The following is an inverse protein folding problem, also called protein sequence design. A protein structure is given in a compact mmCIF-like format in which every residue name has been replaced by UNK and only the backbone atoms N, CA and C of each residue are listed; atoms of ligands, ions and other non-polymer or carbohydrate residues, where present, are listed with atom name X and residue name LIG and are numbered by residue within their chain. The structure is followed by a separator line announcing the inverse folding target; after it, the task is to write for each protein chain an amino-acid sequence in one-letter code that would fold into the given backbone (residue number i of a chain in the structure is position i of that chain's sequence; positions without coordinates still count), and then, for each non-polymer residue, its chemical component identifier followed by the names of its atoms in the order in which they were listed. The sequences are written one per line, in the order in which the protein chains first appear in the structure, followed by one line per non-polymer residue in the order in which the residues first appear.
data_IF_323925723776
#
_entry.id   IF_323925723776
#
_cell.length_a   1.000
_cell.length_b   1.000
_cell.length_c   1.000
_cell.angle_alpha   90.00
_cell.angle_beta   90.00
_cell.angle_gamma   90.00
#
_symmetry.space_group_name_H-M   'P 1'
#
loop_
_entity.id
_entity.type
_entity.pdbx_description
1 polymer ?
#
# COMPACT_ATOMS: atom_id res chain seq x y z
N UNK A 1 30.05 24.81 -54.68
CA UNK A 1 31.61 24.77 -54.30
C UNK A 1 31.37 25.63 -53.04
N UNK A 2 31.64 25.15 -51.83
CA UNK A 2 32.90 24.66 -51.74
C UNK A 2 33.46 25.95 -50.82
N UNK A 3 34.34 26.32 -49.39
CA UNK A 3 34.59 25.42 -48.74
C UNK A 3 34.31 26.05 -47.03
N UNK A 4 33.57 25.02 -46.12
CA UNK A 4 34.76 24.63 -45.21
C UNK A 4 35.48 25.93 -43.87
N UNK A 5 35.03 25.60 -42.72
CA UNK A 5 35.43 26.45 -42.10
C UNK A 5 35.55 25.33 -40.61
N UNK A 6 36.79 24.46 -40.99
CA UNK A 6 36.95 23.70 -39.61
C UNK A 6 37.37 24.31 -38.39
N UNK A 7 36.96 23.58 -37.51
CA UNK A 7 37.57 24.02 -36.12
C UNK A 7 37.51 22.68 -35.15
N UNK A 8 38.32 22.29 -34.91
CA UNK A 8 38.54 21.01 -34.35
C UNK A 8 37.71 20.99 -32.79
N UNK A 9 37.17 19.46 -32.83
CA UNK A 9 36.62 19.15 -31.62
C UNK A 9 37.85 18.89 -30.16
N UNK A 10 37.78 19.58 -29.31
CA UNK A 10 38.03 19.52 -27.89
C UNK A 10 38.05 18.89 -26.78
N UNK A 11 38.15 17.27 -27.82
CA UNK A 11 38.20 16.39 -26.33
C UNK A 11 38.31 17.18 -24.71
N UNK A 12 37.28 16.91 -24.28
CA UNK A 12 37.50 16.99 -22.33
C UNK A 12 37.69 16.00 -21.81
N UNK A 13 38.99 15.91 -21.71
CA UNK A 13 40.16 14.91 -20.68
C UNK A 13 39.37 14.78 -19.70
N UNK A 14 38.98 14.01 -18.97
CA UNK A 14 38.70 13.49 -17.16
C UNK A 14 40.01 13.49 -16.54
N UNK A 15 40.27 14.42 -15.28
CA UNK A 15 41.05 14.17 -14.65
C UNK A 15 41.16 12.93 -13.74
N UNK A 16 42.64 12.49 -13.93
CA UNK A 16 42.40 11.22 -12.94
C UNK A 16 42.49 11.18 -11.59
N UNK A 17 42.39 10.90 -10.54
CA UNK A 17 42.01 11.00 -9.43
C UNK A 17 43.65 11.07 -8.35
N UNK A 18 44.28 11.80 -7.68
CA UNK A 18 45.22 11.40 -7.37
C UNK A 18 45.05 10.03 -5.90
N UNK A 19 46.12 9.38 -6.23
CA UNK A 19 46.64 8.23 -5.52
C UNK A 19 47.16 8.88 -3.95
N UNK A 20 46.01 8.93 -3.17
CA UNK A 20 46.46 9.14 -1.59
C UNK A 20 47.48 7.43 -1.30
N UNK A 21 48.48 8.07 -0.76
CA UNK A 21 49.28 6.80 -0.06
C UNK A 21 48.69 6.81 1.28
N UNK A 22 48.13 5.56 1.19
CA UNK A 22 47.75 5.38 2.63
C UNK A 22 49.07 4.29 3.41
N UNK A 23 49.17 4.35 4.54
CA UNK A 23 49.96 3.78 5.51
C UNK A 23 49.68 2.50 6.12
N UNK A 24 50.64 1.40 5.63
CA UNK A 24 50.07 -0.22 5.85
C UNK A 24 49.69 -0.44 7.36
N UNK A 25 48.44 -0.88 7.97
CA UNK A 25 48.14 -0.86 9.13
C UNK A 25 48.43 -2.69 9.16
N UNK A 26 49.19 -3.51 9.44
CA UNK A 26 49.19 -4.97 9.97
C UNK A 26 47.92 -5.54 9.99
N UNK A 27 47.91 -6.48 9.47
CA UNK A 27 46.59 -7.55 9.90
C UNK A 27 46.68 -7.86 11.29
N UNK A 28 45.83 -7.75 12.38
CA UNK A 28 45.72 -8.92 13.42
C UNK A 28 44.26 -9.79 12.63
N UNK A 29 45.37 -10.98 12.51
CA UNK A 29 44.22 -12.28 12.07
C UNK A 29 43.74 -12.59 13.32
N UNK A 30 42.27 -12.16 13.43
CA UNK A 30 41.03 -12.51 14.45
C UNK A 30 40.23 -13.48 14.31
N UNK A 31 40.97 -14.63 14.12
CA UNK A 31 40.19 -15.85 13.94
C UNK A 31 38.58 -15.48 14.75
N UNK A 32 37.71 -15.02 13.94
CA UNK A 32 36.12 -15.10 13.95
C UNK A 32 35.88 -16.52 14.10
N UNK A 33 35.46 -17.71 15.26
CA UNK A 33 34.78 -18.46 14.41
C UNK A 33 33.61 -18.17 13.98
N UNK A 34 33.25 -19.39 12.88
CA UNK A 34 32.01 -19.08 11.90
C UNK A 34 31.05 -19.13 12.88
N UNK A 35 29.97 -17.89 12.70
CA UNK A 35 29.25 -17.62 13.20
C UNK A 35 28.04 -18.39 12.37
N UNK A 36 27.07 -19.41 13.07
CA UNK A 36 25.83 -20.07 12.15
C UNK A 36 25.74 -18.96 11.62
N UNK A 37 24.94 -19.32 10.08
CA UNK A 37 24.09 -18.35 9.19
C UNK A 37 22.93 -17.76 10.26
N UNK A 38 22.41 -19.12 10.79
CA UNK A 38 20.63 -18.52 11.20
C UNK A 38 20.92 -17.36 12.55
N UNK A 39 22.14 -17.63 13.49
CA UNK A 39 22.34 -16.85 14.37
C UNK A 39 22.58 -15.18 13.36
N UNK A 40 23.29 -15.48 12.48
CA UNK A 40 23.37 -14.14 11.73
C UNK A 40 22.26 -13.43 11.04
N UNK A 41 20.94 -14.09 11.17
CA UNK A 41 20.10 -13.89 10.23
C UNK A 41 19.20 -13.27 11.45
N UNK A 42 19.49 -14.49 12.62
CA UNK A 42 18.32 -13.81 13.63
C UNK A 42 18.53 -12.46 14.05
N UNK A 43 20.06 -11.83 14.42
CA UNK A 43 20.61 -10.78 14.71
C UNK A 43 20.11 -9.95 13.48
N UNK A 44 20.13 -9.74 12.39
CA UNK A 44 20.11 -9.19 11.68
C UNK A 44 18.14 -8.81 11.59
N UNK A 45 17.20 -9.90 11.72
CA UNK A 45 16.03 -9.52 11.92
C UNK A 45 15.58 -8.72 12.82
N UNK A 46 16.47 -9.45 14.27
CA UNK A 46 16.02 -8.50 15.37
C UNK A 46 16.43 -6.66 15.35
N UNK A 47 17.48 -6.52 14.37
CA UNK A 47 17.97 -5.10 13.86
C UNK A 47 17.11 -4.34 13.44
N UNK A 48 16.21 -5.22 11.97
CA UNK A 48 15.46 -4.53 11.45
C UNK A 48 13.97 -4.19 11.99
N UNK A 49 13.05 -5.10 13.39
CA UNK A 49 12.14 -4.81 14.03
C UNK A 49 12.76 -4.05 15.11
N UNK A 50 13.79 -4.11 15.54
CA UNK A 50 13.91 -2.70 16.47
C UNK A 50 13.83 -0.99 16.05
N UNK A 51 14.33 -1.11 14.46
CA UNK A 51 14.13 0.41 13.44
C UNK A 51 12.62 0.50 13.36
N UNK A 52 11.76 -0.61 12.89
CA UNK A 52 10.47 -0.45 12.95
C UNK A 52 9.72 0.09 14.10
N UNK A 53 10.28 -0.40 15.44
CA UNK A 53 9.37 -0.18 16.35
C UNK A 53 9.94 1.15 16.84
N UNK A 54 11.17 1.63 16.80
CA UNK A 54 11.73 3.26 16.89
C UNK A 54 11.04 4.17 15.75
N UNK A 55 10.35 3.45 14.64
CA UNK A 55 9.95 4.58 13.69
C UNK A 55 8.50 4.65 13.86
N UNK A 56 7.72 3.44 14.96
CA UNK A 56 6.47 3.35 14.91
C UNK A 56 5.97 4.29 16.13
N UNK A 57 6.87 4.28 17.00
CA UNK A 57 7.13 5.19 18.02
C UNK A 57 6.96 6.95 17.89
N UNK A 58 7.87 7.28 16.63
CA UNK A 58 7.85 8.53 16.03
C UNK A 58 7.29 9.07 15.04
N UNK A 59 6.37 8.04 14.53
CA UNK A 59 5.47 8.48 13.82
C UNK A 59 4.04 8.67 14.53
N UNK A 60 3.98 7.43 15.20
CA UNK A 60 2.97 7.77 16.30
C UNK A 60 2.18 8.97 17.05
N UNK A 61 3.57 9.48 17.54
CA UNK A 61 3.73 11.02 18.34
C UNK A 61 3.35 11.86 17.48
N UNK A 62 3.66 12.12 15.96
CA UNK A 62 3.42 12.85 15.09
C UNK A 62 2.56 13.84 14.55
N UNK A 63 2.61 14.59 14.17
CA UNK A 63 0.89 15.69 13.97
C UNK A 63 0.80 15.11 12.68
N UNK A 64 1.25 14.15 11.14
CA UNK A 64 1.18 13.61 10.13
C UNK A 64 0.37 12.28 10.96
N UNK A 65 0.87 12.06 11.70
CA UNK A 65 -0.02 10.74 11.65
C UNK A 65 -1.37 10.72 11.89
N UNK A 66 -1.43 12.13 13.16
CA UNK A 66 -2.60 12.82 13.71
C UNK A 66 -3.71 13.13 12.32
N UNK A 67 -3.30 14.00 11.79
CA UNK A 67 -3.98 14.20 10.04
C UNK A 67 -4.11 13.57 9.32
N UNK A 68 -3.07 12.16 9.30
CA UNK A 68 -3.48 11.55 8.07
C UNK A 68 -4.25 10.59 8.30
N UNK A 69 -4.43 9.94 9.71
CA UNK A 69 -5.10 9.16 10.15
C UNK A 69 -6.99 10.05 10.36
N UNK A 70 -6.93 11.59 10.54
CA UNK A 70 -8.26 12.26 10.12
C UNK A 70 -8.90 12.14 8.79
N UNK A 71 -7.55 12.62 8.03
CA UNK A 71 -8.08 11.94 6.71
C UNK A 71 -8.50 10.77 5.94
N UNK A 72 -8.28 9.80 6.76
CA UNK A 72 -8.65 8.36 6.50
C UNK A 72 -9.64 7.97 7.48
N UNK A 73 -10.19 8.17 8.48
CA UNK A 73 -10.87 8.17 9.13
C UNK A 73 -12.42 8.58 8.81
N UNK A 74 -12.07 9.88 7.70
CA UNK A 74 -13.55 10.45 7.12
C UNK A 74 -13.89 10.06 6.03
N UNK A 75 -12.88 8.94 5.35
CA UNK A 75 -13.29 8.12 3.95
C UNK A 75 -13.79 7.22 4.53
N UNK A 76 -13.15 6.33 5.86
CA UNK A 76 -13.63 5.31 6.14
C UNK A 76 -15.19 5.29 6.61
N UNK A 77 -15.26 6.66 7.70
CA UNK A 77 -16.54 6.58 8.27
C UNK A 77 -17.69 6.74 6.81
N UNK A 78 -17.71 7.14 6.38
CA UNK A 78 -18.74 6.95 4.49
C UNK A 78 -18.72 5.73 4.16
N UNK A 79 -17.39 5.27 3.71
CA UNK A 79 -17.29 3.74 3.49
C UNK A 79 -18.10 3.04 4.37
N UNK A 80 -17.81 2.74 5.20
CA UNK A 80 -18.39 1.94 6.31
C UNK A 80 -19.90 1.94 6.28
N UNK A 81 -20.64 3.65 6.30
CA UNK A 81 -22.14 3.79 6.23
C UNK A 81 -22.77 3.09 4.71
N UNK A 82 -21.81 3.39 3.30
CA UNK A 82 -22.22 3.09 2.26
C UNK A 82 -22.58 1.37 2.66
N UNK A 83 -21.30 0.86 2.84
CA UNK A 83 -21.94 -0.56 3.22
C UNK A 83 -23.02 -1.44 4.11
N UNK A 84 -22.92 -0.61 5.09
CA UNK A 84 -24.05 -0.90 6.24
C UNK A 84 -25.39 -0.48 5.56
N UNK A 85 -25.56 0.07 3.89
CA UNK A 85 -27.46 0.73 3.98
C UNK A 85 -27.58 -0.40 2.29
N UNK A 86 -28.99 -1.36 2.72
CA UNK A 86 -29.72 -1.95 3.46
C UNK A 86 -29.03 -3.21 3.95
N UNK A 87 -29.29 -4.22 4.44
CA UNK A 87 -30.09 -5.07 5.25
C UNK A 87 -30.62 -4.42 6.47
N UNK A 88 -31.98 -4.95 6.65
CA UNK A 88 -32.71 -4.24 7.17
C UNK A 88 -32.92 -3.78 8.41
N UNK A 89 -33.36 -3.01 9.22
CA UNK A 89 -33.64 -2.47 10.71
C UNK A 89 -32.61 -2.04 11.46
N UNK A 90 -32.42 -0.60 11.16
CA UNK A 90 -31.73 0.34 11.63
C UNK A 90 -31.79 0.54 13.38
N UNK A 91 -33.15 0.22 13.82
CA UNK A 91 -33.32 0.27 15.50
C UNK A 91 -32.63 -1.14 16.40
N UNK A 92 -32.36 -1.78 15.70
CA UNK A 92 -32.01 -3.26 16.21
C UNK A 92 -30.50 -3.39 17.04
N UNK A 93 -29.47 -2.20 16.49
CA UNK A 93 -28.00 -1.91 16.75
C UNK A 93 -27.37 -0.87 17.34
N UNK A 94 -28.49 -0.01 17.45
CA UNK A 94 -27.81 1.36 18.48
C UNK A 94 -28.26 1.12 19.69
N UNK A 95 -28.48 -0.16 20.71
CA UNK A 95 -28.85 -0.09 21.97
C UNK A 95 -28.02 0.37 22.99
N UNK A 96 -26.50 -0.04 22.20
CA UNK A 96 -25.67 0.10 23.71
C UNK A 96 -24.51 0.96 23.72
N UNK A 97 -24.49 2.19 22.95
CA UNK A 97 -23.59 3.35 23.32
C UNK A 97 -24.12 4.10 23.75
N UNK A 98 -24.33 4.02 24.81
CA UNK A 98 -24.49 4.89 26.36
C UNK A 98 -23.34 5.09 26.93
N UNK A 99 -22.44 5.87 26.97
CA UNK A 99 -21.16 5.73 27.93
C UNK A 99 -21.61 6.79 28.86
N UNK A 100 -21.20 6.54 30.13
CA UNK A 100 -21.62 7.11 31.51
C UNK A 100 -22.63 7.08 32.79
N UNK A 101 -22.57 6.13 33.76
CA UNK A 101 -22.30 6.68 34.75
C UNK A 101 -22.15 5.22 35.75
N UNK A 102 -21.29 5.89 36.28
CA UNK A 102 -21.34 4.63 37.96
C UNK A 102 -22.69 4.47 38.47
N UNK A 103 -23.24 3.22 38.75
CA UNK A 103 -24.23 3.94 40.04
C UNK A 103 -23.73 3.05 41.25
N UNK A 104 -24.34 3.90 42.31
CA UNK A 104 -24.11 3.66 43.56
C UNK A 104 -24.52 2.14 43.96
N UNK A 105 -24.41 1.97 45.41
CA UNK A 105 -24.45 0.87 45.75
C UNK A 105 -25.62 0.50 46.49
N UNK A 106 -26.60 -0.25 45.90
CA UNK A 106 -27.53 -1.23 46.71
C UNK A 106 -28.09 -2.15 46.17
N UNK A 107 -27.60 -3.44 46.34
CA UNK A 107 -28.68 -5.03 47.27
C UNK A 107 -29.65 -5.29 46.23
N UNK A 108 -29.25 -6.55 46.39
CA UNK A 108 -30.23 -8.10 46.12
C UNK A 108 -30.14 -8.66 44.68
N UNK A 109 -29.52 -10.28 44.81
CA UNK A 109 -29.86 -11.14 43.66
C UNK A 109 -30.93 -11.92 44.00
N UNK A 110 -31.29 -12.92 42.84
CA UNK A 110 -30.84 -13.37 42.05
C UNK A 110 -31.62 -13.52 40.90
N UNK A 111 -31.53 -14.34 39.67
CA UNK A 111 -32.08 -15.30 38.98
C UNK A 111 -32.05 -15.22 37.17
N UNK A 112 -31.30 -16.43 36.47
CA UNK A 112 -31.34 -16.29 35.16
C UNK A 112 -30.48 -15.84 34.23
N UNK A 113 -29.95 -16.95 33.66
CA UNK A 113 -28.68 -16.84 32.60
C UNK A 113 -29.44 -17.24 31.48
N UNK A 114 -29.80 -15.97 30.41
CA UNK A 114 -29.93 -16.58 29.13
C UNK A 114 -28.59 -16.87 28.68
N UNK A 115 -28.22 -17.42 27.59
CA UNK A 115 -26.60 -17.72 26.94
C UNK A 115 -27.20 -16.96 25.65
N UNK A 116 -26.62 -15.78 25.84
CA UNK A 116 -26.84 -14.83 24.92
C UNK A 116 -25.67 -14.94 23.77
N UNK A 117 -25.46 -15.96 22.39
CA UNK A 117 -24.89 -15.71 21.60
C UNK A 117 -25.04 -14.49 20.60
N UNK A 118 -23.21 -13.85 21.30
CA UNK A 118 -23.28 -13.01 20.34
C UNK A 118 -23.29 -13.18 19.08
N UNK A 119 -23.78 -12.78 18.13
CA UNK A 119 -23.92 -12.48 16.89
C UNK A 119 -23.13 -11.47 16.13
N UNK A 120 -21.78 -10.93 16.49
CA UNK A 120 -21.15 -9.31 16.21
C UNK A 120 -21.28 -9.72 15.12
N UNK A 121 -21.70 -9.05 13.86
CA UNK A 121 -21.87 -8.75 12.93
C UNK A 121 -20.61 -8.04 12.67
N UNK A 122 -19.00 -8.27 12.81
CA UNK A 122 -17.88 -8.06 12.42
C UNK A 122 -17.72 -8.02 11.17
N UNK A 123 -18.17 -6.02 10.56
CA UNK A 123 -17.35 -6.32 9.22
C UNK A 123 -15.50 -6.50 9.08
N UNK A 124 -15.48 -7.43 8.62
CA UNK A 124 -13.85 -7.91 8.27
C UNK A 124 -12.94 -7.60 7.35
N UNK A 125 -12.58 -6.38 7.35
CA UNK A 125 -12.11 -5.14 6.34
C UNK A 125 -10.81 -6.39 6.27
N UNK A 126 -10.68 -6.40 5.23
CA UNK A 126 -9.32 -6.96 4.14
C UNK A 126 -8.05 -5.92 4.20
N UNK A 127 -6.70 -6.09 4.64
CA UNK A 127 -5.95 -5.10 3.44
C UNK A 127 -4.87 -6.28 2.91
N UNK A 128 -4.46 -5.57 1.84
CA UNK A 128 -3.53 -5.77 1.00
C UNK A 128 -2.91 -4.53 0.47
N UNK A 129 -1.16 -5.08 0.64
CA UNK A 129 -0.04 -3.58 0.54
C UNK A 129 0.51 -4.33 -0.70
N UNK A 130 0.50 -3.40 -1.99
CA UNK A 130 1.80 -3.79 -2.40
C UNK A 130 2.99 -2.66 -2.67
N UNK A 131 3.69 -3.41 -2.94
CA UNK A 131 5.08 -2.23 -3.55
C UNK A 131 5.78 -1.49 -2.27
N UNK A 132 5.77 -2.38 -1.15
CA UNK A 132 6.37 -1.68 0.01
C UNK A 132 8.10 -1.12 0.41
N UNK A 133 8.78 -1.39 -1.06
CA UNK A 133 10.43 -1.30 -1.13
C UNK A 133 11.16 -2.12 0.31
N UNK A 134 12.40 -1.87 -0.04
CA UNK A 134 13.34 -2.76 1.38
C UNK A 134 13.51 -1.79 2.47
N UNK A 135 12.27 -1.72 2.79
CA UNK A 135 12.41 -1.51 4.51
C UNK A 135 13.65 -1.96 5.44
N UNK A 136 14.31 -3.31 5.05
CA UNK A 136 15.48 -3.48 5.80
C UNK A 136 16.45 -2.50 6.32
N UNK A 137 16.56 -1.67 4.71
CA UNK A 137 17.88 -1.07 4.73
C UNK A 137 17.70 0.66 3.86
N UNK A 138 15.78 0.84 3.56
CA UNK A 138 15.62 2.06 3.57
C UNK A 138 14.32 2.55 4.33
N UNK A 139 14.73 4.07 4.90
CA UNK A 139 13.91 4.69 6.00
C UNK A 139 12.77 4.53 5.41
N UNK A 140 12.55 5.39 3.87
CA UNK A 140 11.09 5.38 3.51
C UNK A 140 10.65 3.96 3.86
N UNK A 141 10.89 3.61 2.93
CA UNK A 141 9.95 1.95 2.79
C UNK A 141 9.69 1.65 4.29
N UNK A 142 10.89 1.97 5.50
CA UNK A 142 10.60 1.52 7.01
C UNK A 142 9.14 1.98 7.55
N UNK A 143 9.43 3.23 7.26
CA UNK A 143 7.98 4.28 7.60
C UNK A 143 6.53 4.42 6.99
N UNK A 144 7.02 3.25 5.82
CA UNK A 144 5.33 3.07 4.99
C UNK A 144 5.33 1.71 5.93
N UNK A 145 5.86 0.39 6.00
CA UNK A 145 5.50 -0.56 6.97
C UNK A 145 5.16 -0.17 7.94
N UNK A 146 5.84 1.02 8.83
CA UNK A 146 5.16 1.51 9.88
C UNK A 146 3.96 1.68 9.87
N UNK A 147 3.56 2.88 9.22
CA UNK A 147 2.10 3.12 9.01
C UNK A 147 0.88 2.16 8.80
N UNK A 148 1.58 1.45 7.52
CA UNK A 148 0.11 0.33 7.43
C UNK A 148 0.04 -0.73 8.95
N UNK A 149 1.19 -0.95 9.91
CA UNK A 149 1.14 -1.64 10.67
C UNK A 149 -0.04 -0.82 11.72
N UNK A 150 0.43 0.49 11.77
CA UNK A 150 -0.76 1.56 12.87
C UNK A 150 -1.93 1.48 12.51
N UNK A 151 -1.89 1.79 11.38
CA UNK A 151 -3.50 1.62 10.28
C UNK A 151 -4.02 0.54 10.57
N UNK A 152 -3.37 -0.48 10.24
CA UNK A 152 -3.99 -1.52 10.30
C UNK A 152 -4.85 -1.99 11.99
N UNK A 153 -3.71 -1.60 13.07
CA UNK A 153 -4.13 -1.09 14.88
C UNK A 153 -5.38 -0.23 14.69
N UNK A 154 -5.68 0.54 14.27
CA UNK A 154 -6.69 2.09 13.80
C UNK A 154 -8.18 1.04 13.54
N UNK A 155 -7.66 0.52 12.34
CA UNK A 155 -8.96 -0.08 11.82
C UNK A 155 -9.55 -1.43 12.28
N UNK A 156 -8.60 -2.14 13.45
CA UNK A 156 -8.89 -3.61 13.91
C UNK A 156 -8.98 -4.31 13.53
N UNK A 157 -8.16 -4.33 12.01
CA UNK A 157 -7.46 -6.15 10.85
C UNK A 157 -6.67 -6.40 12.04
N UNK A 158 -7.17 -7.58 11.99
CA UNK A 158 -5.95 -8.84 12.26
C UNK A 158 -4.87 -8.40 11.29
N UNK A 159 -3.68 -8.46 11.56
CA UNK A 159 -2.32 -8.55 10.92
C UNK A 159 -2.51 -9.98 9.65
N UNK A 160 -3.11 -11.06 10.15
CA UNK A 160 -3.50 -12.14 9.73
C UNK A 160 -4.28 -12.18 8.36
N UNK A 161 -5.02 -10.80 8.26
CA UNK A 161 -5.61 -10.23 7.28
C UNK A 161 -5.69 -9.63 6.30
N UNK A 162 -3.74 -9.26 6.80
CA UNK A 162 -2.89 -8.28 5.92
C UNK A 162 -2.02 -8.97 5.01
N UNK A 163 -1.96 -9.05 4.08
CA UNK A 163 -1.40 -9.29 2.89
C UNK A 163 -0.15 -8.72 2.12
N UNK A 164 0.96 -8.76 2.17
CA UNK A 164 1.78 -7.51 1.78
C UNK A 164 2.73 -8.92 0.40
N UNK A 165 3.16 -8.19 -0.92
CA UNK A 165 3.58 -8.37 -1.89
C UNK A 165 4.66 -7.42 -2.49
N UNK A 166 5.65 -7.18 -2.31
CA UNK A 166 6.98 -6.82 -3.39
C UNK A 166 7.65 -7.35 -4.06
N UNK A 167 7.77 -7.52 -5.57
CA UNK A 167 8.97 -8.18 -6.07
C UNK A 167 10.16 -8.33 -5.67
N UNK A 168 11.01 -7.51 -4.80
CA UNK A 168 12.09 -7.34 -4.97
C UNK A 168 12.20 -7.89 -3.12
N UNK A 169 11.44 -8.39 -2.42
CA UNK A 169 11.29 -8.97 -0.76
C UNK A 169 12.52 -9.74 -0.93
N UNK A 170 13.61 -9.23 -0.01
CA UNK A 170 14.46 -10.04 0.47
C UNK A 170 13.99 -11.27 1.77
N UNK A 171 14.82 -12.37 1.70
CA UNK A 171 14.11 -12.94 2.66
C UNK A 171 14.35 -12.41 3.97
N UNK A 172 15.13 -11.98 4.03
CA UNK A 172 14.85 -11.30 5.77
C UNK A 172 13.78 -10.60 5.75
N UNK A 173 13.56 -9.83 4.56
CA UNK A 173 12.05 -8.98 4.87
C UNK A 173 10.56 -9.36 5.02
N UNK A 174 10.82 -10.80 4.21
CA UNK A 174 9.67 -12.02 4.44
C UNK A 174 9.79 -12.34 5.85
N UNK A 175 10.80 -12.80 6.41
CA UNK A 175 10.86 -13.50 7.29
C UNK A 175 10.36 -12.64 9.19
N UNK A 176 10.83 -10.76 8.64
CA UNK A 176 10.33 -9.87 9.45
C UNK A 176 9.10 -10.11 9.67
N UNK A 177 8.11 -9.72 8.16
CA UNK A 177 6.42 -9.59 8.13
C UNK A 177 6.10 -10.90 9.14
N UNK A 178 6.36 -11.77 8.58
CA UNK A 178 6.13 -13.07 9.25
C UNK A 178 5.75 -13.06 10.56
N UNK A 179 7.12 -12.22 11.44
CA UNK A 179 7.39 -12.36 12.54
C UNK A 179 6.13 -11.11 13.46
N UNK A 180 6.14 -10.00 12.52
CA UNK A 180 5.07 -9.11 12.82
C UNK A 180 3.26 -9.85 12.81
N UNK A 181 3.31 -11.01 11.81
CA UNK A 181 1.87 -11.28 11.73
C UNK A 181 1.26 -11.23 10.66
N UNK A 182 2.03 -10.65 9.79
CA UNK A 182 1.57 -10.23 8.26
C UNK A 182 2.27 -11.03 7.19
N UNK A 183 1.20 -11.73 6.60
CA UNK A 183 1.34 -12.97 5.74
C UNK A 183 1.60 -11.67 3.78
N UNK A 184 2.64 -12.58 3.97
CA UNK A 184 3.63 -12.62 2.58
C UNK A 184 2.92 -13.12 1.56
N UNK A 185 2.39 -12.64 0.32
CA UNK A 185 2.40 -13.14 -0.47
C UNK A 185 3.45 -14.06 -1.40
N UNK A 186 3.19 -15.48 -2.17
CA UNK A 186 4.29 -15.80 -2.61
C UNK A 186 4.28 -15.96 -4.65
N UNK A 187 3.02 -15.10 -4.84
CA UNK A 187 2.94 -15.17 -6.13
C UNK A 187 3.12 -13.67 -6.75
N UNK A 188 3.24 -12.90 -8.03
CA UNK A 188 3.40 -12.01 -8.47
C UNK A 188 2.08 -11.53 -9.17
N UNK A 189 1.05 -11.39 -8.42
CA UNK A 189 -0.24 -10.54 -9.14
C UNK A 189 -0.02 -9.91 -10.11
N UNK A 190 0.77 -9.02 -10.03
CA UNK A 190 0.74 -7.72 -10.64
C UNK A 190 -0.61 -6.68 -10.58
N UNK A 191 -0.77 -6.64 -9.61
CA UNK A 191 -1.93 -5.78 -8.99
C UNK A 191 -3.33 -6.39 -9.05
N UNK A 192 -3.36 -7.21 -9.99
CA UNK A 192 -4.72 -8.22 -10.04
C UNK A 192 -6.01 -8.83 -9.65
N UNK A 193 -5.25 -8.21 -7.94
CA UNK A 193 -6.65 -8.98 -6.82
C UNK A 193 -7.82 -8.55 -7.20
N UNK A 194 -8.64 -9.68 -7.14
CA UNK A 194 -9.87 -9.03 -6.81
C UNK A 194 -10.66 -9.32 -5.22
N UNK A 195 -11.21 -8.53 -5.07
CA UNK A 195 -11.38 -8.53 -3.26
C UNK A 195 -12.49 -9.67 -3.29
N UNK A 196 -13.29 -10.13 -4.09
CA UNK A 196 -14.39 -11.07 -4.15
C UNK A 196 -15.35 -10.81 -3.37
N UNK A 197 -15.73 -10.00 -3.27
CA UNK A 197 -16.81 -9.40 -2.56
C UNK A 197 -16.97 -8.54 -1.07
N UNK A 198 -15.68 -8.33 -0.61
CA UNK A 198 -15.35 -8.56 1.35
C UNK A 198 -14.60 -7.03 1.07
N UNK A 199 -15.10 -6.53 1.54
CA UNK A 199 -14.44 -5.03 2.07
C UNK A 199 -12.82 -4.90 2.31
N UNK A 200 -12.08 -4.28 1.42
CA UNK A 200 -10.79 -4.51 1.15
C UNK A 200 -10.28 -3.41 1.06
N UNK A 201 -9.02 -3.04 1.61
CA UNK A 201 -8.32 -1.75 1.81
C UNK A 201 -6.68 -2.09 0.61
N UNK A 202 -6.65 -1.31 -0.13
CA UNK A 202 -5.42 -1.66 -1.35
C UNK A 202 -4.48 -0.23 -0.22
N UNK A 203 -3.64 -0.80 0.09
CA UNK A 203 -1.98 0.20 0.44
C UNK A 203 -0.64 0.19 -0.60
N UNK A 204 -0.96 1.24 -1.56
CA UNK A 204 0.15 1.12 -2.60
C UNK A 204 0.55 2.41 -2.83
N UNK A 205 1.47 2.46 -1.70
CA UNK A 205 2.60 3.67 -1.62
C UNK A 205 3.36 4.19 -2.85
N UNK A 206 4.02 4.78 -3.89
CA UNK A 206 4.39 4.91 -4.83
C UNK A 206 4.75 3.93 -5.47
N UNK A 207 3.61 3.19 -5.54
CA UNK A 207 3.63 1.87 -6.70
C UNK A 207 3.46 2.25 -8.06
N UNK A 208 3.94 1.60 -9.28
CA UNK A 208 3.90 1.94 -10.27
C UNK A 208 2.23 1.90 -10.88
N UNK A 209 2.05 3.04 -12.06
CA UNK A 209 0.83 3.39 -12.39
C UNK A 209 -0.07 2.12 -12.95
N UNK A 210 0.61 1.27 -13.49
CA UNK A 210 0.21 -0.18 -13.88
C UNK A 210 -0.60 -0.86 -13.04
N UNK A 211 -0.53 -0.80 -11.59
CA UNK A 211 -0.25 -1.76 -10.53
C UNK A 211 -2.04 -1.23 -10.20
N UNK A 212 -2.04 0.14 -10.03
CA UNK A 212 -3.29 0.70 -9.92
C UNK A 212 -4.54 0.29 -10.87
N UNK A 213 -3.88 0.18 -12.32
CA UNK A 213 -4.71 0.47 -13.78
C UNK A 213 -5.37 -1.17 -13.18
N UNK A 214 -4.45 -2.14 -13.11
CA UNK A 214 -4.37 -3.40 -13.17
C UNK A 214 -5.85 -3.83 -11.83
N UNK A 215 -5.69 -3.26 -10.61
CA UNK A 215 -6.50 -3.64 -9.69
C UNK A 215 -7.61 -2.71 -10.17
N UNK A 216 -7.87 -1.72 -10.60
CA UNK A 216 -9.26 -1.29 -11.08
C UNK A 216 -9.51 -2.32 -12.04
N UNK A 217 -9.19 -2.87 -12.84
CA UNK A 217 -9.58 -3.78 -13.67
C UNK A 217 -10.21 -4.66 -13.15
N UNK A 218 -9.67 -5.70 -12.81
CA UNK A 218 -9.54 -6.77 -12.04
C UNK A 218 -11.15 -6.50 -10.49
N UNK A 219 -11.60 -5.61 -10.41
CA UNK A 219 -12.34 -4.80 -10.04
C UNK A 219 -13.46 -4.41 -10.61
N UNK A 220 -13.75 -4.31 -11.82
CA UNK A 220 -14.16 -3.29 -12.80
C UNK A 220 -15.10 -3.44 -12.76
N UNK A 221 -16.81 -3.01 -11.71
CA UNK A 221 -17.87 -3.04 -11.50
C UNK A 221 -18.25 -2.02 -10.19
N UNK A 222 -19.28 -1.37 -10.14
CA UNK A 222 -20.00 -0.75 -9.19
C UNK A 222 -19.83 -1.20 -7.25
N UNK A 223 -20.35 -2.71 -7.99
CA UNK A 223 -20.44 -3.71 -6.62
C UNK A 223 -19.02 -3.67 -5.84
N UNK A 224 -17.59 -4.00 -6.80
CA UNK A 224 -16.56 -4.07 -6.02
C UNK A 224 -15.63 -3.02 -5.89
N UNK A 225 -16.27 -1.90 -6.74
CA UNK A 225 -15.18 -0.81 -6.14
C UNK A 225 -15.81 -0.16 -5.13
N UNK A 226 -17.23 -0.17 -4.71
CA UNK A 226 -17.93 0.59 -3.77
C UNK A 226 -17.27 -0.10 -2.70
N UNK A 227 -16.77 -1.61 -1.96
CA UNK A 227 -16.01 -2.01 -1.47
C UNK A 227 -14.65 -2.02 -0.88
N UNK A 228 -14.24 -1.15 -2.20
CA UNK A 228 -12.69 -0.66 -2.21
C UNK A 228 -12.32 0.63 -1.21
N UNK A 229 -11.22 0.92 -0.58
CA UNK A 229 -10.52 1.56 -0.51
C UNK A 229 -8.97 1.92 -1.13
N UNK A 230 -8.37 3.16 -1.73
CA UNK A 230 -7.05 2.94 -1.97
C UNK A 230 -6.54 3.89 -1.60
N UNK A 231 -5.12 3.19 -0.72
CA UNK A 231 -4.48 3.99 -0.01
C UNK A 231 -2.96 4.12 -0.96
N UNK A 232 -2.71 5.25 -1.80
CA UNK A 232 -1.80 4.96 -3.04
C UNK A 232 -1.60 6.58 -3.46
N UNK A 233 -0.82 6.47 -4.61
CA UNK A 233 -0.67 7.36 -5.70
C UNK A 233 -2.19 8.65 -5.80
N UNK A 234 -2.22 9.91 -5.63
CA UNK A 234 -2.82 10.75 -6.41
C UNK A 234 -2.88 10.27 -7.51
N UNK A 235 -4.37 10.00 -8.15
CA UNK A 235 -4.88 9.72 -9.40
C UNK A 235 -5.45 11.17 -10.04
N UNK A 236 -5.36 12.19 -9.55
CA UNK A 236 -5.22 13.43 -10.07
C UNK A 236 -4.27 13.99 -10.25
N UNK A 237 -3.27 13.49 -9.61
CA UNK A 237 -1.69 13.90 -9.36
C UNK A 237 -1.19 13.49 -10.70
N UNK A 238 -1.69 11.79 -11.17
CA UNK A 238 -1.36 11.04 -12.23
C UNK A 238 -2.48 11.35 -13.71
N UNK A 239 -3.00 12.28 -13.73
CA UNK A 239 -3.83 12.74 -14.79
C UNK A 239 -3.22 14.09 -14.74
N UNK A 240 -2.69 14.82 -14.08
CA UNK A 240 -1.96 16.22 -14.48
C UNK A 240 -0.71 15.78 -15.29
N UNK A 241 0.02 14.70 -14.49
CA UNK A 241 1.47 14.37 -14.62
C UNK A 241 1.57 14.00 -16.49
N UNK A 242 0.83 12.98 -16.09
CA UNK A 242 0.96 11.97 -17.76
C UNK A 242 0.08 13.07 -18.88
N UNK A 243 0.61 12.79 -19.89
CA UNK A 243 0.32 13.12 -21.23
C UNK A 243 -1.48 12.45 -21.56
N UNK A 244 -2.39 13.20 -21.62
CA UNK A 244 -3.87 12.33 -21.64
C UNK A 244 -4.01 11.74 -22.60
N UNK A 245 -2.99 11.72 -23.64
CA UNK A 245 -2.77 10.16 -24.67
C UNK A 245 -2.30 9.29 -24.14
N UNK A 246 -1.40 9.18 -23.27
CA UNK A 246 -0.98 7.98 -23.03
C UNK A 246 -1.70 7.51 -21.48
N UNK A 247 -2.42 8.33 -20.62
CA UNK A 247 -3.15 7.84 -19.68
C UNK A 247 -4.64 7.33 -20.21
N UNK A 248 -4.92 7.88 -21.24
CA UNK A 248 -6.26 7.17 -22.10
C UNK A 248 -5.66 6.02 -22.75
N UNK A 249 -4.62 5.78 -23.06
CA UNK A 249 -3.92 4.14 -24.27
C UNK A 249 -3.59 3.61 -22.82
N UNK A 250 -2.64 3.82 -22.14
CA UNK A 250 -1.88 2.59 -21.56
C UNK A 250 -2.94 2.63 -19.91
N UNK A 251 -3.35 3.64 -19.30
CA UNK A 251 -3.95 3.59 -17.95
C UNK A 251 -5.41 3.54 -18.06
N UNK A 252 -6.12 3.11 -19.03
CA UNK A 252 -7.78 3.62 -19.29
C UNK A 252 -8.84 3.20 -18.63
N UNK A 253 -8.33 2.50 -17.21
CA UNK A 253 -9.17 1.97 -15.74
C UNK A 253 -8.84 3.57 -14.82
N UNK A 254 -7.97 3.85 -14.81
CA UNK A 254 -7.55 4.78 -14.09
C UNK A 254 -8.32 6.35 -15.36
N UNK A 255 -8.21 6.65 -15.97
CA UNK A 255 -8.80 7.46 -16.82
C UNK A 255 -10.33 7.95 -16.44
N UNK A 256 -10.61 6.27 -16.37
CA UNK A 256 -12.53 6.41 -16.30
C UNK A 256 -12.87 6.24 -15.29
N UNK A 257 -12.55 6.10 -14.23
CA UNK A 257 -12.62 6.45 -13.01
C UNK A 257 -12.54 7.71 -12.24
N UNK A 258 -12.28 8.45 -12.56
CA UNK A 258 -11.54 9.98 -12.18
C UNK A 258 -13.10 10.73 -11.69
N UNK A 259 -14.11 10.17 -12.35
CA UNK A 259 -15.56 10.76 -11.80
C UNK A 259 -16.06 10.03 -10.77
N UNK A 260 -15.82 9.17 -11.25
CA UNK A 260 -16.56 7.69 -9.98
C UNK A 260 -15.90 7.67 -8.52
N UNK A 261 -14.83 8.48 -8.49
CA UNK A 261 -14.29 8.27 -6.89
C UNK A 261 -14.38 9.52 -6.28
N UNK A 262 -13.78 9.85 -5.01
CA UNK A 262 -13.59 11.00 -4.21
C UNK A 262 -12.27 10.61 -3.72
N UNK A 263 -11.46 11.51 -4.09
CA UNK A 263 -9.76 11.48 -3.46
C UNK A 263 -9.64 12.74 -2.31
N UNK A 264 -9.31 12.23 -1.11
CA UNK A 264 -8.33 13.18 -0.25
C UNK A 264 -6.82 12.85 -0.29
N UNK A 265 -6.41 14.10 -0.31
CA UNK A 265 -4.89 14.21 -0.26
C UNK A 265 -4.45 13.98 1.04
N UNK A 266 -3.60 13.11 1.57
CA UNK A 266 -2.46 13.35 2.51
C UNK A 266 -2.20 14.73 3.45
N UNK A 267 -1.92 14.57 4.22
CA UNK A 267 -1.31 15.98 5.05
C UNK A 267 -0.05 16.01 4.43
N UNK A 268 0.19 17.44 3.93
CA UNK A 268 2.08 17.65 3.67
C UNK A 268 2.50 17.88 4.41
N UNK A 269 3.53 17.53 5.31
CA UNK A 269 4.39 17.61 6.47
C UNK A 269 5.87 17.74 6.24
N UNK A 270 6.65 18.79 6.68
CA UNK A 270 8.28 18.59 6.30
C UNK A 270 9.03 17.45 6.68
N UNK A 271 8.56 16.69 7.83
CA UNK A 271 8.81 15.79 8.19
C UNK A 271 8.76 14.25 7.37
N UNK A 272 7.74 13.97 6.74
CA UNK A 272 7.07 12.85 6.23
C UNK A 272 6.27 13.37 4.23
N UNK A 273 7.52 14.43 4.00
CA UNK A 273 7.27 14.97 2.75
C UNK A 273 7.76 14.14 1.39
N UNK A 274 9.18 13.59 2.23
CA UNK A 274 9.63 12.55 0.80
C UNK A 274 9.23 10.98 1.16
N UNK A 275 8.40 10.91 2.03
CA UNK A 275 7.63 9.65 2.74
C UNK A 275 6.74 9.53 2.24
N UNK A 276 5.51 10.42 2.01
CA UNK A 276 4.40 10.54 2.06
C UNK A 276 3.39 11.71 0.58
N UNK A 277 4.39 12.10 -0.06
CA UNK A 277 4.21 12.37 -1.27
C UNK A 277 3.41 12.07 -1.71
N UNK A 278 2.71 12.70 -2.49
CA UNK A 278 1.55 12.28 -4.14
C UNK A 278 0.79 11.18 -2.91
N UNK A 279 0.40 11.28 -1.85
CA UNK A 279 -0.52 9.92 -1.32
C UNK A 279 -1.74 10.74 -1.36
N UNK A 280 -2.49 9.92 -1.21
CA UNK A 280 -4.43 10.22 -1.26
C UNK A 280 -4.73 9.14 -0.56
N UNK A 281 -5.91 8.95 -0.21
CA UNK A 281 -7.24 8.52 0.18
C UNK A 281 -8.27 8.66 -1.22
N UNK A 282 -8.44 7.22 -2.08
CA UNK A 282 -9.51 6.94 -2.49
C UNK A 282 -10.31 6.21 -2.43
N UNK A 283 -11.71 6.48 -2.14
CA UNK A 283 -13.12 5.72 -2.40
C UNK A 283 -14.30 6.00 -2.89
N UNK A 284 -14.92 5.25 -3.59
CA UNK A 284 -15.71 5.22 -4.36
C UNK A 284 -17.29 5.04 -3.99
N UNK A 285 -17.78 6.10 -4.47
CA UNK A 285 -19.08 6.61 -3.42
C UNK A 285 -20.37 5.66 -4.43
N UNK A 286 -20.72 4.83 -4.00
CA UNK A 286 -22.16 4.61 -4.88
C UNK A 286 -23.11 5.23 -5.85
N UNK A 287 -23.21 6.17 -4.94
CA UNK A 287 -24.08 7.46 -5.94
C UNK A 287 -22.97 7.69 -7.13
N UNK A 288 -21.51 8.08 -7.50
CA UNK A 288 -21.01 8.68 -8.42
C UNK A 288 -20.30 7.39 -9.19
N UNK A 289 -20.32 6.03 -8.89
CA UNK A 289 -20.28 5.21 -10.03
C UNK A 289 -21.66 5.00 -10.68
N UNK A 290 -22.98 4.92 -10.30
CA UNK A 290 -23.62 4.79 -11.02
C UNK A 290 -24.38 5.90 -11.50
N UNK A 291 -23.51 6.96 -11.43
CA UNK A 291 -24.08 8.40 -12.48
C UNK A 291 -23.27 7.71 -14.18
N UNK A 292 -21.80 7.08 -13.87
CA UNK A 292 -21.35 6.79 -14.44
C UNK A 292 -22.02 6.18 -15.99
N UNK A 293 -21.81 6.99 -17.13
CA UNK A 293 -22.32 5.65 -18.63
C UNK A 293 -21.87 4.28 -18.10
N UNK A 294 -23.24 3.80 -18.67
CA UNK A 294 -23.30 2.42 -18.99
C UNK A 294 -21.95 1.67 -19.58
N UNK A 295 -21.61 2.37 -21.17
CA UNK A 295 -20.50 2.05 -21.68
C UNK A 295 -19.25 1.89 -20.51
N UNK A 296 -18.91 2.74 -19.60
CA UNK A 296 -17.80 2.74 -19.18
C UNK A 296 -17.69 1.15 -18.28
N UNK A 297 -18.77 0.55 -17.74
CA UNK A 297 -19.04 -0.69 -17.10
C UNK A 297 -19.07 -2.11 -18.30
N UNK A 298 -19.00 -1.62 -19.33
CA UNK A 298 -18.86 -2.63 -20.14
C UNK A 298 -17.10 -2.55 -20.95
N UNK A 299 -16.57 -2.06 -20.64
CA UNK A 299 -15.19 -1.57 -20.91
C UNK A 299 -14.49 -3.11 -19.89
N UNK A 300 -14.21 -4.30 -20.28
CA UNK A 300 -13.67 -5.23 -19.84
C UNK A 300 -11.89 -5.66 -20.09
N UNK A 301 -11.53 -5.07 -21.29
CA UNK A 301 -10.24 -4.90 -22.01
C UNK A 301 -9.29 -5.51 -20.90
N UNK A 302 -8.48 -6.48 -20.81
CA UNK A 302 -7.01 -6.76 -19.82
C UNK A 302 -5.93 -5.45 -20.75
N UNK A 303 -5.49 -4.99 -19.71
CA UNK A 303 -4.57 -3.93 -19.44
C UNK A 303 -3.43 -4.93 -20.39
N UNK A 304 -3.07 -4.05 -21.45
CA UNK A 304 -1.83 -4.16 -22.18
C UNK A 304 -1.14 -3.69 -22.48
N UNK A 305 0.53 -3.60 -22.00
CA UNK A 305 1.33 -3.01 -22.07
C UNK A 305 2.58 -3.09 -22.53
N UNK A 306 2.28 -3.84 -23.69
CA UNK A 306 3.45 -3.88 -24.75
C UNK A 306 4.14 -2.86 -25.49
N UNK A 307 3.04 -1.65 -25.37
CA UNK A 307 3.88 0.13 -25.85
C UNK A 307 4.12 0.93 -24.83
N UNK A 308 4.31 0.39 -23.81
CA UNK A 308 4.43 1.30 -22.79
C UNK A 308 6.39 1.17 -22.51
N UNK A 309 6.87 2.36 -23.22
CA UNK A 309 8.16 2.28 -22.74
C UNK A 309 8.89 2.62 -21.09
N UNK A 310 7.95 3.33 -20.67
CA UNK A 310 7.98 3.39 -19.26
C UNK A 310 7.24 2.55 -18.40
N UNK A 311 6.89 1.56 -17.83
CA UNK A 311 5.93 0.67 -17.51
C UNK A 311 6.69 0.46 -16.42
N UNK A 312 6.58 0.66 -14.90
CA UNK A 312 6.71 0.42 -13.78
C UNK A 312 6.62 -0.57 -13.31
N UNK A 313 6.07 -1.56 -13.53
CA UNK A 313 5.64 -3.35 -13.63
C UNK A 313 6.53 -4.14 -13.42
N UNK A 314 7.00 -5.37 -12.43
CA UNK A 314 7.78 -6.22 -12.33
C UNK A 314 6.62 -7.27 -12.83
N UNK A 315 6.45 -7.89 -14.25
CA UNK A 315 5.96 -8.91 -14.94
C UNK A 315 6.40 -10.44 -15.04
N UNK A 316 5.51 -11.26 -14.60
CA UNK A 316 5.71 -12.85 -14.70
C UNK A 316 6.91 -12.86 -16.12
N UNK A 317 7.10 -13.62 -16.17
CA UNK A 317 7.82 -14.99 -16.93
C UNK A 317 6.82 -15.40 -17.90
N UNK A 318 6.37 -14.61 -19.58
CA UNK A 318 5.31 -15.48 -19.95
C UNK A 318 6.11 -16.92 -20.73
N UNK A 319 6.42 -17.87 -20.22
CA UNK A 319 6.38 -19.50 -20.74
C UNK A 319 6.62 -18.77 -22.38
N UNK A 320 7.52 -18.93 -23.00
CA UNK A 320 7.10 -19.15 -24.40
C UNK A 320 6.53 -20.69 -24.69
N UNK A 321 5.31 -20.61 -25.41
CA UNK A 321 4.82 -21.93 -25.78
C UNK A 321 6.22 -22.57 -26.50
N UNK A 322 6.31 -24.14 -25.61
CA UNK A 322 7.43 -24.69 -26.17
C UNK A 322 7.37 -24.60 -27.72
N UNK A 323 8.66 -24.65 -28.09
CA UNK A 323 8.68 -25.12 -29.43
C UNK A 323 8.49 -26.56 -29.32
N UNK A 324 7.03 -26.90 -30.01
CA UNK A 324 6.77 -28.68 -30.24
C UNK A 324 7.12 -29.18 -31.54
N UNK A 325 8.56 -29.45 -31.93
CA UNK A 325 8.60 -30.20 -32.78
C UNK A 325 8.43 -31.37 -32.16
#
# INVERSE_FOLDING_TARGET
MAAAAGTALESWQAAAPRKRRSAARRPRLREAAPRSSEAEFESDSGVVLRRIWEAEKDLFISDFWSSALETINRCLTKHLEQLKAPVGSLSDIFGNLHLDSLPDESDVAPDSIPRETLVTGTCHLKCVCYGIGNFATCIIARNQLTFLLLLLEKCQIPRSHCWVYDPLSSQLEIEVLNTLGVTVLSENEEGKRSIRGEPTIFYMLHCGTALYNNLLWSNWSVDALSKMVIIGNSFKGLEERLLARILHKNYPYIAKILKGLEELEFPQTSQYMDIFNDTSVHWFPVQKLEQLSTDIWEFQEEPDYQDCEDLEIIRNKTEDPSATD
#
